data_IF_970164862954
#
_entry.id   IF_970164862954
#
_cell.length_a   1.000
_cell.length_b   1.000
_cell.length_c   1.000
_cell.angle_alpha   90.00
_cell.angle_beta   90.00
_cell.angle_gamma   90.00
#
_symmetry.space_group_name_H-M   'P 1'
#
loop_
_entity.id
_entity.type
_entity.pdbx_description
1 polymer ?
#
# COMPACT_ATOMS: atom_id res chain seq x y z
N UNK A 1 16.72 -18.14 9.68
CA UNK A 1 16.00 -17.22 8.73
C UNK A 1 17.58 -15.95 8.72
N UNK A 2 16.85 -15.70 6.93
CA UNK A 2 18.58 -15.24 6.54
C UNK A 2 17.80 -12.94 7.16
N UNK A 3 18.91 -12.82 8.04
CA UNK A 3 18.49 -11.39 8.48
C UNK A 3 18.20 -10.40 7.82
N UNK A 4 17.94 -10.81 6.35
CA UNK A 4 17.34 -9.97 5.30
C UNK A 4 15.70 -9.88 4.98
N UNK A 5 15.42 -8.37 5.16
CA UNK A 5 13.88 -7.84 4.94
C UNK A 5 13.36 -7.00 3.89
N UNK A 6 13.17 -7.14 3.24
CA UNK A 6 12.46 -6.41 2.38
C UNK A 6 11.57 -5.67 2.42
N UNK A 7 11.14 -4.37 2.17
CA UNK A 7 10.41 -3.44 2.33
C UNK A 7 9.14 -3.21 1.65
N UNK A 8 8.43 -3.14 1.55
CA UNK A 8 7.68 -2.47 0.32
C UNK A 8 7.02 -1.20 1.01
N UNK A 9 7.59 0.01 0.36
CA UNK A 9 7.23 1.08 0.82
C UNK A 9 5.33 1.60 -0.27
N UNK A 10 4.81 1.46 0.56
CA UNK A 10 2.94 1.82 -0.14
C UNK A 10 2.27 3.00 0.98
N UNK A 11 0.94 3.27 -0.25
CA UNK A 11 -0.06 3.72 -0.10
C UNK A 11 -1.48 2.80 -0.66
N UNK A 12 -2.42 2.66 -0.13
CA UNK A 12 -3.45 1.62 -0.73
C UNK A 12 -4.23 2.13 -1.28
N UNK A 13 -4.10 3.57 -1.48
CA UNK A 13 -4.51 4.54 -2.81
C UNK A 13 -3.73 5.35 -3.50
N UNK A 14 -2.42 4.86 -3.68
CA UNK A 14 -1.29 5.02 -4.89
C UNK A 14 -2.29 4.29 -5.77
N UNK A 15 -2.53 4.74 -7.10
CA UNK A 15 -2.77 3.68 -8.29
C UNK A 15 -1.24 3.37 -9.20
N UNK A 16 -0.02 3.54 -8.52
CA UNK A 16 0.93 2.85 -9.29
C UNK A 16 1.49 1.63 -8.35
N UNK A 17 0.85 1.76 -7.16
CA UNK A 17 0.64 0.81 -6.33
C UNK A 17 -0.03 -0.34 -6.76
N UNK A 18 -1.02 0.16 -6.68
CA UNK A 18 -2.48 -1.19 -7.74
C UNK A 18 -1.44 -1.27 -8.69
N UNK A 19 -1.06 -0.92 -9.76
CA UNK A 19 -0.36 -1.50 -10.87
C UNK A 19 0.30 -2.35 -10.32
N UNK A 20 1.19 -1.95 -9.70
CA UNK A 20 2.43 -3.24 -8.85
C UNK A 20 2.00 -4.54 -8.14
N UNK A 21 1.06 -4.37 -7.80
CA UNK A 21 0.23 -5.35 -6.91
C UNK A 21 0.66 -6.78 -7.11
N UNK A 22 0.72 -7.27 -8.65
CA UNK A 22 0.95 -8.62 -9.02
C UNK A 22 2.54 -8.87 -9.01
N UNK A 23 3.44 -7.57 -9.18
CA UNK A 23 4.36 -7.94 -9.22
C UNK A 23 5.30 -7.91 -7.99
N UNK A 24 4.54 -7.21 -6.83
CA UNK A 24 4.71 -7.91 -5.52
C UNK A 24 4.07 -9.29 -4.40
N UNK A 25 3.23 -9.62 -5.30
CA UNK A 25 2.32 -10.62 -5.39
C UNK A 25 3.55 -12.04 -5.83
N UNK A 26 4.37 -11.81 -7.03
CA UNK A 26 5.62 -12.77 -7.81
C UNK A 26 6.42 -12.74 -6.59
N UNK A 27 7.26 -11.22 -6.22
CA UNK A 27 7.89 -11.68 -5.20
C UNK A 27 7.67 -12.30 -3.95
N UNK A 28 6.23 -12.02 -3.23
CA UNK A 28 6.07 -12.87 -1.90
C UNK A 28 6.02 -14.48 -2.38
N UNK A 29 5.43 -14.87 -3.97
CA UNK A 29 6.10 -16.59 -4.30
C UNK A 29 7.24 -16.60 -4.23
N UNK A 30 7.71 -16.03 -5.20
CA UNK A 30 9.21 -16.71 -5.49
C UNK A 30 10.15 -16.54 -4.41
N UNK A 31 10.06 -16.05 -3.43
CA UNK A 31 11.36 -15.70 -2.84
C UNK A 31 10.65 -15.44 -1.35
N UNK A 32 9.42 -16.50 -0.73
CA UNK A 32 9.11 -16.82 0.55
C UNK A 32 9.82 -17.24 1.53
N UNK A 33 10.57 -18.46 0.90
CA UNK A 33 11.65 -19.04 2.00
C UNK A 33 12.51 -18.28 2.07
N UNK A 34 13.18 -17.53 1.40
CA UNK A 34 14.72 -16.26 1.58
C UNK A 34 14.36 -15.24 1.88
N UNK A 35 13.78 -14.79 1.98
CA UNK A 35 13.12 -12.86 1.96
C UNK A 35 12.30 -12.73 2.97
N UNK A 36 12.06 -12.42 4.08
CA UNK A 36 10.72 -11.28 4.35
C UNK A 36 10.34 -10.17 3.96
N UNK A 37 9.42 -10.17 3.44
CA UNK A 37 8.65 -9.08 2.92
C UNK A 37 7.72 -8.37 4.09
N UNK A 38 7.99 -7.14 4.50
CA UNK A 38 7.37 -5.99 5.07
C UNK A 38 6.53 -4.96 4.70
N UNK A 39 5.32 -4.71 4.60
CA UNK A 39 4.67 -3.68 4.22
C UNK A 39 5.30 -2.14 5.39
N UNK A 40 5.51 -1.21 4.77
CA UNK A 40 5.43 0.10 5.42
C UNK A 40 4.76 1.22 4.72
N UNK A 41 3.17 1.96 5.36
CA UNK A 41 2.66 2.97 4.69
C UNK A 41 3.34 4.68 4.28
N UNK A 42 2.97 4.76 3.51
CA UNK A 42 4.28 6.06 3.32
C UNK A 42 3.21 7.16 3.77
N UNK A 43 2.06 7.66 3.57
CA UNK A 43 0.96 8.32 3.74
C UNK A 43 1.09 9.55 2.11
N UNK A 44 0.16 9.06 1.00
CA UNK A 44 0.13 9.89 0.08
C UNK A 44 -0.26 11.11 0.09
N UNK A 45 -1.57 10.89 0.81
CA UNK A 45 -2.38 12.39 0.86
C UNK A 45 -3.07 12.01 2.57
N UNK A 46 -2.74 12.51 3.10
CA UNK A 46 -2.85 12.02 4.54
C UNK A 46 -3.31 12.91 5.59
N UNK A 47 -4.50 13.36 6.19
CA UNK A 47 -5.39 13.88 6.28
C UNK A 47 -6.15 15.24 5.57
N UNK A 48 -6.27 15.09 3.96
CA UNK A 48 -6.87 15.62 3.21
C UNK A 48 -8.21 15.76 4.07
N UNK A 49 -8.70 17.35 3.62
CA UNK A 49 -10.02 17.52 4.47
C UNK A 49 -11.21 18.08 3.58
N UNK A 50 -10.28 18.83 1.80
CA UNK A 50 -11.16 19.39 1.70
C UNK A 50 -11.67 18.29 0.30
N UNK A 51 -12.82 18.99 -0.38
CA UNK A 51 -13.22 17.79 -1.60
C UNK A 51 -12.48 18.00 -2.26
N UNK A 52 -12.41 17.44 -3.70
CA UNK A 52 -11.02 17.39 -4.56
C UNK A 52 -11.51 18.01 -5.64
N UNK A 53 -10.89 18.99 -6.37
CA UNK A 53 -11.44 20.29 -7.48
C UNK A 53 -11.64 19.27 -8.55
N UNK A 54 -12.34 19.79 -9.52
CA UNK A 54 -12.59 18.70 -10.95
C UNK A 54 -11.32 18.60 -11.89
N UNK A 55 -10.01 19.76 -11.67
CA UNK A 55 -8.98 19.46 -12.09
C UNK A 55 -8.14 18.40 -11.82
N UNK A 56 -7.85 18.52 -10.38
CA UNK A 56 -7.29 17.24 -9.32
C UNK A 56 -7.51 16.04 -9.91
N UNK A 57 -9.12 16.13 -9.87
CA UNK A 57 -9.67 14.73 -10.34
C UNK A 57 -9.18 14.55 -11.58
N UNK A 58 -9.51 14.88 -12.53
CA UNK A 58 -8.73 14.44 -14.00
C UNK A 58 -6.88 14.68 -14.37
N UNK A 59 -6.47 15.08 -13.46
CA UNK A 59 -4.96 14.71 -13.27
C UNK A 59 -4.81 12.99 -12.18
N UNK A 60 -5.90 12.98 -11.56
CA UNK A 60 -5.06 11.37 -11.47
C UNK A 60 -5.94 10.17 -12.20
N UNK A 61 -7.34 10.95 -12.95
CA UNK A 61 -7.32 9.67 -13.40
C UNK A 61 -6.58 9.67 -15.30
N UNK A 62 -5.84 10.39 -15.19
CA UNK A 62 -4.76 10.58 -16.04
C UNK A 62 -3.76 9.41 -15.67
N UNK A 63 -3.63 9.76 -14.40
CA UNK A 63 -1.97 8.90 -13.63
C UNK A 63 -3.01 7.42 -13.92
N UNK A 64 -4.43 7.05 -13.43
CA UNK A 64 -4.78 5.48 -13.65
C UNK A 64 -5.01 5.18 -15.11
N UNK A 65 -4.85 6.01 -15.70
CA UNK A 65 -4.95 5.61 -17.41
C UNK A 65 -3.31 5.48 -17.97
N UNK A 66 -2.60 5.97 -17.36
CA UNK A 66 -1.11 5.81 -17.48
C UNK A 66 -0.35 4.23 -16.88
N UNK A 67 -1.11 4.15 -15.56
CA UNK A 67 -0.68 2.87 -14.74
C UNK A 67 -1.18 1.65 -15.86
N UNK A 68 -2.55 1.68 -15.74
CA UNK A 68 -3.23 0.77 -17.34
C UNK A 68 -2.99 0.51 -18.18
N UNK A 69 -2.14 1.29 -19.25
CA UNK A 69 -1.67 1.09 -20.20
C UNK A 69 -0.27 0.79 -19.94
N UNK A 70 0.69 1.01 -18.91
CA UNK A 70 1.46 0.60 -18.28
C UNK A 70 1.60 -0.30 -17.77
N UNK A 71 1.33 -1.09 -16.91
CA UNK A 71 1.30 -2.64 -16.33
C UNK A 71 -0.50 -3.47 -16.87
N UNK A 72 -1.12 -3.33 -17.53
CA UNK A 72 -2.14 -3.61 -17.58
C UNK A 72 -3.32 -3.95 -16.38
N UNK A 73 -3.14 -3.39 -15.65
CA UNK A 73 -4.01 -3.20 -14.12
C UNK A 73 -5.20 -2.97 -14.72
N UNK A 74 -6.39 -3.60 -14.12
CA UNK A 74 -7.86 -2.59 -14.34
C UNK A 74 -8.14 -1.70 -13.31
N UNK A 75 -8.83 -0.72 -14.32
CA UNK A 75 -9.70 0.23 -13.70
C UNK A 75 -10.80 0.43 -13.71
N UNK A 76 -12.03 1.00 -13.01
CA UNK A 76 -13.44 1.25 -12.95
C UNK A 76 -12.95 2.82 -13.53
N UNK A 77 -13.35 3.45 -14.50
CA UNK A 77 -13.46 4.88 -14.54
C UNK A 77 -14.46 5.51 -14.22
N UNK A 78 -15.09 5.19 -15.25
CA UNK A 78 -16.65 5.75 -14.64
C UNK A 78 -17.46 5.86 -13.61
N UNK A 79 -17.53 7.24 -13.42
CA UNK A 79 -17.91 7.46 -11.96
C UNK A 79 -17.13 7.24 -10.61
N UNK A 80 -15.77 7.37 -10.80
CA UNK A 80 -14.85 6.75 -9.86
C UNK A 80 -14.35 8.41 -9.49
N UNK A 81 -14.44 8.48 -8.47
CA UNK A 81 -14.44 9.84 -7.17
C UNK A 81 -15.27 10.44 -7.78
N UNK A 82 -16.13 10.55 -7.40
CA UNK A 82 -17.57 11.53 -7.50
C UNK A 82 -17.64 12.75 -6.76
N UNK A 83 -18.11 13.59 -7.31
CA UNK A 83 -18.02 15.26 -6.68
C UNK A 83 -17.95 14.91 -5.24
N UNK A 84 -17.72 15.98 -4.79
CA UNK A 84 -17.60 15.88 -3.04
C UNK A 84 -16.51 14.70 -2.03
N UNK A 85 -15.71 13.97 -3.24
CA UNK A 85 -14.72 12.85 -2.57
C UNK A 85 -13.51 13.88 -1.87
N UNK A 86 -13.35 13.12 -1.28
CA UNK A 86 -12.11 13.71 -0.09
C UNK A 86 -11.07 12.75 -0.05
N UNK A 87 -9.93 12.89 -0.72
CA UNK A 87 -9.18 11.66 -0.99
C UNK A 87 -8.18 11.82 0.21
N UNK A 88 -8.43 11.37 0.95
CA UNK A 88 -7.55 11.56 2.27
C UNK A 88 -7.18 9.74 2.45
N UNK A 89 -6.24 9.47 2.35
CA UNK A 89 -5.53 8.30 2.39
C UNK A 89 -5.01 7.63 3.63
N UNK A 90 -5.05 8.41 5.19
CA UNK A 90 -4.66 7.65 5.96
C UNK A 90 -6.05 7.10 6.71
N UNK A 91 -7.39 7.06 6.54
CA UNK A 91 -8.20 5.91 7.16
C UNK A 91 -7.82 4.81 6.18
N UNK A 92 -7.38 4.35 5.61
CA UNK A 92 -7.23 3.37 4.72
C UNK A 92 -5.56 2.78 5.18
N UNK A 93 -5.15 3.48 4.83
CA UNK A 93 -3.64 3.02 5.66
C UNK A 93 -3.58 2.70 7.51
N UNK A 94 -4.83 3.29 8.08
CA UNK A 94 -4.95 3.03 9.49
C UNK A 94 -5.38 1.73 9.69
N UNK A 95 -6.59 1.29 8.97
CA UNK A 95 -7.10 0.19 8.90
C UNK A 95 -5.92 -0.96 8.32
N UNK A 96 -5.29 -1.14 8.36
CA UNK A 96 -3.80 -2.01 7.09
C UNK A 96 -2.77 -1.90 8.65
N UNK A 97 -2.74 -0.87 9.32
CA UNK A 97 -1.91 -0.67 10.24
C UNK A 97 -2.86 -1.36 11.73
N UNK A 98 -3.81 -1.50 12.00
CA UNK A 98 -4.77 -1.64 12.94
C UNK A 98 -4.95 -3.34 12.83
N UNK A 99 -5.33 -3.77 11.56
CA UNK A 99 -5.01 -5.13 10.98
C UNK A 99 -3.67 -5.70 11.09
N UNK A 100 -2.61 -5.31 11.18
CA UNK A 100 -1.61 -5.99 11.28
C UNK A 100 -1.04 -6.23 12.71
N UNK A 101 -2.04 -5.34 13.84
CA UNK A 101 -2.18 -5.78 14.82
C UNK A 101 -2.86 -6.71 15.63
N UNK A 102 -3.40 -6.90 14.73
CA UNK A 102 -4.20 -7.99 15.27
C UNK A 102 -3.83 -9.45 14.56
N UNK A 103 -3.53 -9.37 12.92
CA UNK A 103 -2.99 -10.67 12.84
C UNK A 103 -2.13 -10.15 11.43
N UNK A 104 -0.95 -10.12 11.50
CA UNK A 104 0.32 -9.61 10.80
C UNK A 104 0.02 -10.37 9.59
N UNK A 105 -0.43 -11.44 9.67
CA UNK A 105 -0.27 -12.75 8.44
C UNK A 105 -1.64 -12.07 7.20
N UNK A 106 -2.31 -11.53 7.34
CA UNK A 106 -3.28 -11.10 6.64
C UNK A 106 -3.52 -9.10 6.17
N UNK A 107 -2.14 -8.80 6.80
CA UNK A 107 -1.77 -7.01 6.40
C UNK A 107 -2.01 -6.93 4.35
N UNK A 108 -0.94 -8.09 4.13
CA UNK A 108 -0.91 -7.85 2.20
C UNK A 108 -2.50 -7.86 1.51
N UNK A 109 -3.24 -8.94 2.08
CA UNK A 109 -4.53 -9.32 1.73
C UNK A 109 -5.37 -8.04 1.96
N UNK A 110 -5.18 -7.17 3.45
CA UNK A 110 -6.42 -6.26 3.44
C UNK A 110 -5.56 -5.16 2.08
N UNK A 111 -4.39 -5.21 2.24
CA UNK A 111 -3.83 -4.10 1.22
C UNK A 111 -4.70 -4.06 -0.28
N UNK A 112 -3.98 -5.52 -0.69
CA UNK A 112 -5.18 -5.76 -2.06
C UNK A 112 -6.76 -5.82 -1.90
N UNK A 113 -7.11 -5.95 -0.94
CA UNK A 113 -8.92 -5.87 -0.68
C UNK A 113 -8.95 -4.49 -0.86
N UNK A 114 -8.45 -3.26 -0.26
CA UNK A 114 -8.42 -2.13 -0.26
C UNK A 114 -8.32 -1.42 -1.89
N UNK A 115 -7.61 -1.52 -2.46
CA UNK A 115 -7.11 -1.58 -3.50
C UNK A 115 -8.35 -1.73 -4.70
N UNK A 116 -8.53 -3.33 -4.46
CA UNK A 116 -9.68 -3.34 -5.02
C UNK A 116 -10.85 -2.87 -5.08
N UNK A 117 -11.07 -2.86 -4.27
CA UNK A 117 -12.62 -1.69 -3.85
C UNK A 117 -12.57 -0.59 -4.17
N UNK A 118 -11.38 0.67 -3.85
CA UNK A 118 -11.07 1.49 -4.83
C UNK A 118 -11.05 1.44 -6.08
N UNK A 119 -10.54 0.79 -6.94
CA UNK A 119 -10.28 0.48 -8.27
C UNK A 119 -11.27 -0.06 -8.94
N UNK A 120 -12.14 -0.74 -8.56
CA UNK A 120 -12.85 -1.40 -8.91
C UNK A 120 -14.14 -1.42 -8.99
N UNK A 121 -14.80 -1.53 -7.54
CA UNK A 121 -15.94 -1.21 -6.79
C UNK A 121 -16.19 -0.05 -6.81
N UNK A 122 -15.39 1.05 -6.90
CA UNK A 122 -15.74 2.78 -6.35
C UNK A 122 -15.95 2.59 -5.13
N UNK A 123 -15.62 2.02 -3.99
CA UNK A 123 -15.86 1.78 -2.79
C UNK A 123 -15.41 3.09 -2.15
N UNK A 124 -15.53 3.63 -1.09
CA UNK A 124 -15.20 5.05 -0.46
C UNK A 124 -14.25 4.28 1.04
N UNK A 125 -13.18 4.17 0.51
CA UNK A 125 -12.32 3.32 1.59
C UNK A 125 -11.77 4.36 2.18
N UNK A 126 -12.55 5.54 2.65
CA UNK A 126 -12.07 6.47 3.39
C UNK A 126 -13.09 6.36 4.80
N UNK A 127 -13.55 5.47 4.33
CA UNK A 127 -15.32 5.13 5.27
C UNK A 127 -15.08 4.01 6.32
N UNK A 128 -15.18 3.67 7.97
CA UNK A 128 -14.81 2.75 8.74
C UNK A 128 -15.70 1.74 8.17
N UNK A 129 -17.14 1.79 7.85
CA UNK A 129 -17.65 0.50 7.76
C UNK A 129 -17.52 -0.25 6.16
N UNK A 130 -17.10 0.64 5.76
CA UNK A 130 -15.83 0.13 3.96
C UNK A 130 -15.17 -0.83 4.74
N UNK A 131 -14.27 -0.24 5.46
CA UNK A 131 -12.58 -0.56 6.05
C UNK A 131 -13.26 -1.68 6.83
N UNK A 132 -14.06 -1.74 7.45
CA UNK A 132 -14.43 -3.03 8.75
C UNK A 132 -14.94 -3.88 7.83
N UNK A 133 -15.95 -4.01 6.64
CA UNK A 133 -16.06 -4.67 6.08
C UNK A 133 -15.50 -5.63 5.14
N UNK A 134 -14.20 -5.04 4.59
CA UNK A 134 -12.81 -5.19 3.89
C UNK A 134 -11.95 -6.12 5.02
N UNK A 135 -11.39 -5.64 6.42
CA UNK A 135 -11.30 -6.41 7.43
C UNK A 135 -11.59 -7.56 7.61
N UNK A 136 -12.89 -7.68 7.54
CA UNK A 136 -13.86 -8.72 7.79
C UNK A 136 -14.15 -9.81 6.60
N UNK A 137 -13.98 -9.39 5.20
CA UNK A 137 -13.71 -10.30 4.36
C UNK A 137 -12.01 -10.57 4.93
N UNK A 138 -11.22 -10.50 5.17
CA UNK A 138 -9.73 -11.06 5.19
C UNK A 138 -9.62 -12.27 6.53
N UNK A 139 -10.55 -12.29 7.41
CA UNK A 139 -10.52 -12.90 8.57
C UNK A 139 -10.53 -11.71 9.84
N UNK A 140 -10.72 -10.54 9.95
CA UNK A 140 -10.05 -10.06 10.93
C UNK A 140 -11.86 -9.74 11.67
N UNK A 141 -12.33 -10.00 13.29
CA UNK A 141 -13.69 -9.56 13.59
C UNK A 141 -14.19 -8.08 13.90
N UNK A 142 -14.72 -7.52 13.22
CA UNK A 142 -15.24 -6.04 13.32
C UNK A 142 -15.39 -5.49 14.64
N UNK A 143 -15.44 -6.70 15.67
CA UNK A 143 -16.05 -6.06 17.28
C UNK A 143 -14.29 -6.06 17.88
N UNK A 144 -12.95 -6.24 16.96
CA UNK A 144 -11.85 -6.46 17.04
C UNK A 144 -11.62 -5.40 17.10
N UNK A 145 -11.72 -5.20 15.45
CA UNK A 145 -11.07 -3.97 14.53
C UNK A 145 -11.88 -2.71 14.67
N UNK A 146 -12.99 -2.06 14.89
CA UNK A 146 -13.42 -0.59 15.16
C UNK A 146 -12.85 -0.09 16.18
N UNK A 147 -13.34 -0.63 17.33
CA UNK A 147 -12.37 0.01 18.11
C UNK A 147 -11.09 0.46 18.15
N UNK A 148 -10.01 -0.57 17.59
CA UNK A 148 -8.49 -0.32 17.78
C UNK A 148 -8.80 0.52 16.45
N UNK A 149 -9.19 0.33 15.14
CA UNK A 149 -8.97 0.98 13.97
C UNK A 149 -9.16 2.95 14.88
N UNK A 150 -10.04 3.01 15.55
CA UNK A 150 -10.91 4.58 16.22
C UNK A 150 -10.15 4.84 17.01
N UNK A 151 -8.84 4.64 17.49
CA UNK A 151 -8.27 4.40 18.70
C UNK A 151 -6.96 5.95 18.40
N UNK A 152 -6.52 6.89 19.44
CA UNK A 152 -5.71 7.79 19.10
C UNK A 152 -4.33 6.57 18.91
N UNK A 153 -3.82 5.74 19.51
CA UNK A 153 -3.19 5.05 19.09
C UNK A 153 -2.49 4.77 18.17
N UNK A 154 -3.65 4.15 17.15
CA UNK A 154 -3.90 3.69 15.30
C UNK A 154 -3.35 4.92 14.93
N UNK A 155 -4.03 6.04 15.08
CA UNK A 155 -3.38 7.35 14.39
C UNK A 155 -2.42 7.55 14.53
N UNK A 156 -1.57 7.58 15.96
CA UNK A 156 -0.11 7.84 16.31
C UNK A 156 0.87 6.66 15.26
N UNK A 157 0.47 5.69 15.71
CA UNK A 157 0.93 4.24 14.77
C UNK A 157 1.13 4.24 13.39
N UNK A 158 -0.05 4.92 12.38
CA UNK A 158 0.17 4.96 11.46
C UNK A 158 0.71 6.35 10.65
N UNK A 159 1.23 7.65 11.57
CA UNK A 159 1.98 8.37 11.45
C UNK A 159 3.16 8.60 11.95
N UNK A 160 3.51 7.51 12.98
CA UNK A 160 4.79 7.13 12.75
C UNK A 160 5.87 6.28 11.60
N UNK A 161 4.91 5.48 11.00
CA UNK A 161 4.68 4.32 9.94
C UNK A 161 5.18 5.47 8.72
N UNK A 162 3.89 6.59 8.62
CA UNK A 162 4.47 7.71 7.33
C UNK A 162 5.40 8.24 7.40
N UNK A 163 6.05 8.65 9.12
CA UNK A 163 7.78 9.33 9.30
C UNK A 163 8.61 8.56 9.06
N UNK A 164 8.77 7.07 9.40
CA UNK A 164 9.72 6.23 8.97
C UNK A 164 10.02 6.22 7.30
N UNK A 165 9.22 6.21 6.63
CA UNK A 165 9.25 6.45 5.37
C UNK A 165 9.61 7.50 4.56
N UNK A 166 9.56 8.37 5.24
CA UNK A 166 10.05 9.89 4.78
C UNK A 166 11.73 9.64 5.55
N UNK A 167 11.97 9.33 6.59
CA UNK A 167 13.11 8.90 7.17
C UNK A 167 13.58 8.32 6.27
N UNK A 168 13.69 7.52 5.34
CA UNK A 168 14.16 6.31 4.61
C UNK A 168 14.94 7.00 3.40
N UNK A 169 14.14 8.23 3.30
CA UNK A 169 14.39 9.03 1.87
C UNK A 169 13.10 9.12 0.99
N UNK A 170 12.29 7.98 0.58
CA UNK A 170 11.70 7.82 0.08
C UNK A 170 10.11 9.03 0.11
N UNK A 171 10.03 9.41 -1.23
CA UNK A 171 9.54 10.59 -1.60
C UNK A 171 7.95 10.12 -2.40
N UNK A 172 7.94 8.87 -3.19
CA UNK A 172 7.32 8.25 -4.11
C UNK A 172 6.81 6.96 -3.60
N UNK A 173 5.51 6.55 -4.39
CA UNK A 173 5.73 5.03 -4.18
C UNK A 173 4.87 4.82 -5.26
N UNK A 174 5.34 3.02 -5.86
CA UNK A 174 5.90 2.15 -4.82
C UNK A 174 7.36 2.61 -4.73
N UNK A 175 7.73 2.27 -3.84
CA UNK A 175 9.36 1.75 -3.44
C UNK A 175 9.65 1.00 -2.83
N UNK A 176 10.65 0.01 -2.96
CA UNK A 176 11.33 -1.32 -2.32
C UNK A 176 12.85 -1.06 -1.89
N UNK A 177 12.59 -1.29 -0.74
CA UNK A 177 14.61 -1.44 0.08
C UNK A 177 13.97 -2.29 0.57
N UNK A 178 15.68 -2.73 0.81
CA UNK A 178 16.11 -4.24 1.59
C UNK A 178 16.85 -3.54 2.68
N UNK A 179 16.17 -4.27 3.76
CA UNK A 179 17.27 -3.78 4.64
C UNK A 179 18.08 -5.27 5.38
N UNK A 180 19.15 -5.15 5.49
CA UNK A 180 20.55 -6.39 6.22
C UNK A 180 21.02 -5.69 6.83
N UNK A 181 22.11 -6.42 7.34
CA UNK A 181 23.08 -6.07 8.78
C UNK A 181 24.26 -4.93 8.09
N UNK A 182 24.32 -4.15 7.02
CA UNK A 182 24.92 -2.79 6.68
C UNK A 182 23.96 -1.53 6.74
N UNK A 183 22.48 -2.52 6.53
CA UNK A 183 21.73 -0.81 7.09
C UNK A 183 20.57 -1.47 5.75
N UNK A 184 20.32 0.16 4.89
CA UNK A 184 18.81 0.22 3.91
C UNK A 184 19.66 0.32 2.92
N UNK A 185 19.11 -0.26 1.95
CA UNK A 185 19.47 0.27 0.23
C UNK A 185 18.21 0.27 -0.47
N UNK A 186 17.95 1.49 -1.20
CA UNK A 186 17.09 1.35 -1.89
C UNK A 186 17.54 0.13 -3.61
N UNK A 187 16.29 -0.83 -3.91
CA UNK A 187 16.22 -2.16 -4.96
C UNK A 187 15.50 -1.40 -6.03
N UNK A 188 14.05 -0.25 -5.89
CA UNK A 188 13.54 0.75 -6.97
C UNK A 188 12.76 1.61 -5.83
N UNK A 189 12.41 2.62 -6.46
CA UNK A 189 11.67 3.93 -6.90
C UNK A 189 10.98 3.99 -7.89
N UNK A 190 9.44 3.87 -7.61
CA UNK A 190 8.74 3.88 -8.99
C UNK A 190 8.37 2.46 -9.44
N UNK A 191 7.66 2.10 -10.08
CA UNK A 191 7.17 1.15 -10.96
C UNK A 191 8.71 0.54 -11.69
N UNK A 192 8.39 -0.96 -11.29
CA UNK A 192 9.79 -2.20 -11.87
C UNK A 192 8.65 -3.35 -12.15
N UNK A 193 9.12 -4.08 -13.54
CA UNK A 193 8.96 -5.49 -13.76
C UNK A 193 9.37 -6.51 -12.65
N UNK A 194 8.75 -7.47 -12.92
CA UNK A 194 9.79 -8.23 -11.87
C UNK A 194 10.99 -8.97 -12.77
N UNK A 195 11.07 -8.68 -14.37
CA UNK A 195 12.24 -8.69 -15.19
C UNK A 195 13.40 -7.85 -14.46
N UNK A 196 13.20 -7.08 -14.05
CA UNK A 196 13.74 -5.85 -13.61
C UNK A 196 14.49 -6.01 -12.60
N UNK A 197 13.41 -6.50 -11.28
CA UNK A 197 13.63 -6.83 -10.10
C UNK A 197 14.49 -8.23 -9.71
N UNK A 198 14.15 -9.43 -10.32
CA UNK A 198 14.46 -10.38 -10.01
C UNK A 198 16.24 -10.67 -10.12
N UNK A 199 16.96 -9.93 -10.97
CA UNK A 199 18.24 -10.15 -11.02
C UNK A 199 19.49 -9.20 -9.59
N UNK A 200 18.41 -8.36 -9.74
CA UNK A 200 18.57 -7.44 -7.72
C UNK A 200 18.30 -8.07 -7.14
N UNK A 201 17.48 -8.58 -6.89
CA UNK A 201 16.96 -9.46 -5.69
C UNK A 201 17.89 -10.19 -5.09
N UNK A 202 18.29 -11.51 -6.46
CA UNK A 202 19.46 -12.67 -6.44
C UNK A 202 20.58 -12.00 -6.47
N UNK A 203 21.39 -10.78 -7.12
CA UNK A 203 22.51 -10.15 -6.35
C UNK A 203 22.54 -9.88 -5.22
N UNK A 204 21.54 -9.47 -4.35
CA UNK A 204 21.46 -9.11 -3.19
C UNK A 204 21.29 -10.33 -1.94
N UNK A 205 20.72 -11.40 -2.58
CA UNK A 205 20.44 -12.51 -1.45
C UNK A 205 21.74 -13.08 -1.46
N UNK A 206 22.70 -13.16 -3.03
CA UNK A 206 24.01 -14.04 -2.53
C UNK A 206 25.03 -13.49 -2.47
N UNK A 207 24.75 -11.89 -1.43
CA UNK A 207 26.01 -11.46 -1.06
C UNK A 207 25.77 -11.56 0.69
N UNK A 208 26.77 -12.83 0.85
CA UNK A 208 26.46 -13.34 2.43
C UNK A 208 27.29 -11.85 3.07
#
# INVERSE_FOLDING_TARGET
MTGKTLWYLADPMCSWCWGFAPVIDMIREDYSDRLSMELLLGGLRPGTKLPMEPSQREEILNHWHAVHLKTGQSFLFEGAMPPGFIYDTEPASRAIVSTSMINPGVTFSLLKAIQSAFYLDQSDVTKTEVLSSLASNVGIDSHQFIPLFESDEMRSQTLAQFNKSRGLGVHGFPSLILQDERGYSSLSSGYSTMDQLRPKIDALLARS
#
